data_IF_581650172352
#
_entry.id   IF_581650172352
#
_cell.length_a   1.000
_cell.length_b   1.000
_cell.length_c   1.000
_cell.angle_alpha   90.00
_cell.angle_beta   90.00
_cell.angle_gamma   90.00
#
_symmetry.space_group_name_H-M   'P 1'
#
loop_
_entity.id
_entity.type
_entity.pdbx_description
1 polymer ?
#
# COMPACT_ATOMS: atom_id res chain seq x y z
N UNK A 1 -13.80 -14.84 8.03
CA UNK A 1 -12.31 -15.32 7.93
C UNK A 1 -11.75 -14.08 7.08
N UNK A 2 -10.71 -13.61 8.16
CA UNK A 2 -10.63 -12.52 7.36
C UNK A 2 -8.91 -13.15 6.35
N UNK A 3 -9.27 -12.72 5.17
CA UNK A 3 -7.85 -12.62 3.92
C UNK A 3 -6.69 -11.99 4.22
N UNK A 4 -5.92 -12.36 4.31
CA UNK A 4 -4.41 -12.11 4.96
C UNK A 4 -3.46 -11.88 3.35
N UNK A 5 -3.51 -10.92 3.09
CA UNK A 5 -2.39 -11.04 1.81
C UNK A 5 -0.97 -10.48 2.35
N UNK A 6 -0.19 -10.71 1.94
CA UNK A 6 1.74 -11.09 2.33
C UNK A 6 2.13 -10.83 1.00
N UNK A 7 3.61 -10.22 0.92
CA UNK A 7 4.29 -9.49 -0.21
C UNK A 7 5.99 -9.14 0.43
N UNK A 8 6.39 -9.38 -0.19
CA UNK A 8 7.67 -8.71 0.16
C UNK A 8 7.85 -7.54 -1.14
N UNK A 9 8.31 -6.21 0.10
CA UNK A 9 8.58 -4.98 -0.46
C UNK A 9 9.85 -4.34 -0.12
N UNK A 10 10.34 -3.54 -0.83
CA UNK A 10 11.80 -2.84 -0.63
C UNK A 10 10.73 -1.41 0.67
N UNK A 11 10.59 -0.58 1.36
CA UNK A 11 10.45 0.62 2.07
C UNK A 11 11.36 1.58 1.46
N UNK A 12 10.23 2.26 0.92
CA UNK A 12 10.90 3.69 -0.03
C UNK A 12 10.69 4.72 0.62
N UNK A 13 11.60 6.10 0.61
CA UNK A 13 11.55 7.14 1.49
C UNK A 13 10.94 8.25 0.82
N UNK A 14 10.22 9.08 1.26
CA UNK A 14 9.65 10.12 0.43
C UNK A 14 10.65 11.08 0.07
N UNK A 15 11.29 11.82 -0.79
CA UNK A 15 11.95 12.93 -0.72
C UNK A 15 11.29 14.02 -0.02
N UNK A 16 12.00 14.82 1.08
CA UNK A 16 11.57 16.10 1.41
C UNK A 16 10.65 15.79 2.41
N UNK A 17 10.43 14.86 3.28
CA UNK A 17 9.46 14.68 3.99
C UNK A 17 9.52 13.28 5.27
N UNK A 18 9.45 13.36 5.82
CA UNK A 18 9.62 11.86 6.91
C UNK A 18 8.17 10.85 6.88
N UNK A 19 8.04 11.29 5.71
CA UNK A 19 7.75 9.87 5.31
C UNK A 19 8.24 8.62 4.75
N UNK A 20 7.67 7.05 4.28
CA UNK A 20 7.99 6.11 3.84
C UNK A 20 7.08 5.95 3.19
N UNK A 21 6.84 4.66 1.89
CA UNK A 21 5.86 3.89 1.39
C UNK A 21 6.59 2.69 1.11
N UNK A 22 5.68 1.76 0.19
CA UNK A 22 5.75 0.10 0.08
C UNK A 22 5.07 0.37 -1.16
N UNK A 23 5.91 -0.28 -2.31
CA UNK A 23 4.68 -0.60 -3.47
C UNK A 23 4.00 -1.83 -3.80
N UNK A 24 2.98 -2.33 -3.81
CA UNK A 24 2.15 -3.25 -3.64
C UNK A 24 2.14 -3.84 -5.05
N UNK A 25 2.85 -5.03 -4.89
CA UNK A 25 2.56 -5.64 -6.25
C UNK A 25 1.26 -6.23 -7.05
N UNK A 26 0.47 -5.64 -6.77
CA UNK A 26 -1.04 -6.17 -7.35
C UNK A 26 -1.94 -4.89 -7.34
N UNK A 27 -2.99 -5.06 -8.33
CA UNK A 27 -3.68 -3.90 -8.66
C UNK A 27 -4.69 -3.80 -7.58
N UNK A 28 -4.39 -2.84 -6.75
CA UNK A 28 -5.53 -2.66 -5.32
C UNK A 28 -6.70 -2.73 -6.07
N UNK A 29 -7.21 -2.15 -7.44
CA UNK A 29 -8.92 -1.41 -7.80
C UNK A 29 -9.06 -2.77 -8.13
N UNK A 30 -8.53 -3.61 -8.86
CA UNK A 30 -8.80 -5.18 -9.44
C UNK A 30 -9.45 -5.36 -7.98
N UNK A 31 -8.42 -5.74 -7.21
CA UNK A 31 -8.52 -7.06 -5.92
C UNK A 31 -9.59 -6.02 -4.96
N UNK A 32 -9.78 -5.00 -4.51
CA UNK A 32 -10.67 -4.20 -3.57
C UNK A 32 -12.02 -3.84 -4.68
N UNK A 33 -11.93 -3.63 -5.54
CA UNK A 33 -13.10 -2.46 -6.22
C UNK A 33 -12.88 -1.08 -6.00
N UNK A 34 -11.79 -0.31 -5.05
CA UNK A 34 -11.37 0.70 -4.50
C UNK A 34 -10.44 1.42 -4.75
N UNK A 35 -10.25 3.05 -4.83
CA UNK A 35 -9.28 3.59 -5.14
C UNK A 35 -8.05 3.72 -3.46
N UNK A 36 -8.94 3.42 -2.55
CA UNK A 36 -8.37 3.44 -1.04
C UNK A 36 -8.92 2.27 -0.33
N UNK A 37 -8.08 1.92 0.49
CA UNK A 37 -8.31 0.66 1.14
C UNK A 37 -8.24 0.62 2.47
N UNK A 38 -8.60 0.59 3.60
CA UNK A 38 -8.58 0.26 5.13
C UNK A 38 -7.65 -0.29 5.59
N UNK A 39 -6.26 -0.57 5.55
CA UNK A 39 -5.64 -1.60 6.50
C UNK A 39 -5.52 -1.79 7.90
N UNK A 40 -6.31 -2.85 8.22
CA UNK A 40 -6.15 -3.36 9.72
C UNK A 40 -6.33 -2.61 10.89
N UNK A 41 -5.51 -2.72 12.24
CA UNK A 41 -5.31 -1.71 13.57
C UNK A 41 -4.01 -0.96 13.44
N UNK A 42 -3.42 -1.27 12.45
CA UNK A 42 -1.78 0.10 12.09
C UNK A 42 -1.92 0.43 10.91
N UNK A 43 -2.16 1.93 11.41
CA UNK A 43 -2.35 2.96 10.15
C UNK A 43 -0.83 2.96 9.58
N UNK A 44 -1.03 2.50 8.59
CA UNK A 44 0.21 2.37 7.33
C UNK A 44 -0.59 3.32 6.07
N UNK A 45 -0.49 4.75 6.21
CA UNK A 45 -0.75 5.74 4.67
C UNK A 45 0.21 5.54 3.72
N UNK A 46 0.37 4.14 3.62
CA UNK A 46 1.45 3.92 2.34
C UNK A 46 1.13 3.32 1.10
N UNK A 47 0.15 4.16 0.45
CA UNK A 47 -0.17 3.77 -0.87
C UNK A 47 0.60 4.45 -2.20
N UNK A 48 1.43 4.47 -2.81
CA UNK A 48 1.93 4.91 -4.19
C UNK A 48 0.99 3.78 -5.04
N UNK A 49 0.18 4.31 -5.33
CA UNK A 49 0.06 3.62 -7.43
C UNK A 49 1.01 4.80 -7.67
N UNK A 50 2.08 4.46 -8.16
CA UNK A 50 3.03 4.85 -9.44
C UNK A 50 2.52 4.23 -10.26
N UNK A 51 1.14 5.11 -10.77
CA UNK A 51 0.73 4.86 -12.33
C UNK A 51 1.96 5.67 -12.88
N UNK A 52 2.46 5.09 -13.61
CA UNK A 52 3.41 5.49 -15.06
C UNK A 52 2.90 6.72 -15.69
#
# INVERSE_FOLDING_TARGET
MKKKYEFDSEIKKVPDIDGAYVIVPFDIREKFGKGRVKVGEGYYNYFVNKVT
#
